data_IF_555621713230
#
_entry.id   IF_555621713230
#
_cell.length_a   1.000
_cell.length_b   1.000
_cell.length_c   1.000
_cell.angle_alpha   90.00
_cell.angle_beta   90.00
_cell.angle_gamma   90.00
#
_symmetry.space_group_name_H-M   'P 1'
#
loop_
_entity.id
_entity.type
_entity.pdbx_description
1 polymer ?
#
# COMPACT_ATOMS: atom_id res chain seq x y z
N UNK A 1 -15.38 -13.92 2.22
CA UNK A 1 -16.16 -13.71 0.78
C UNK A 1 -16.11 -12.40 0.56
N UNK A 2 -15.12 -12.34 -0.15
CA UNK A 2 -14.76 -10.81 -0.85
C UNK A 2 -16.22 -10.31 -1.22
N UNK A 3 -16.57 -8.59 -1.06
CA UNK A 3 -17.79 -8.35 -1.22
C UNK A 3 -17.36 -7.60 -2.51
N UNK A 4 -18.32 -8.17 -3.53
CA UNK A 4 -18.27 -7.40 -4.52
C UNK A 4 -19.04 -6.50 -4.79
N UNK A 5 -18.14 -5.11 -4.89
CA UNK A 5 -18.73 -3.69 -5.23
C UNK A 5 -18.94 -3.13 -6.40
N UNK A 6 -20.11 -2.30 -6.61
CA UNK A 6 -21.04 -2.12 -8.21
C UNK A 6 -20.35 -0.89 -7.89
N UNK A 7 -19.82 -0.85 -9.50
CA UNK A 7 -19.60 0.56 -9.76
C UNK A 7 -19.87 1.23 -10.94
N UNK A 8 -20.44 2.23 -11.31
CA UNK A 8 -20.99 2.67 -12.62
C UNK A 8 -19.99 3.84 -13.15
N UNK A 9 -19.86 3.34 -14.64
CA UNK A 9 -18.65 3.89 -15.45
C UNK A 9 -18.97 4.33 -16.94
N UNK A 10 -18.76 5.43 -17.26
CA UNK A 10 -19.04 5.77 -18.68
C UNK A 10 -18.03 5.52 -19.44
N UNK A 11 -17.98 5.48 -20.68
CA UNK A 11 -17.20 5.15 -21.92
C UNK A 11 -16.50 6.61 -22.38
N UNK A 12 -15.22 6.74 -22.31
CA UNK A 12 -14.85 7.61 -23.17
C UNK A 12 -13.76 7.19 -24.29
N UNK A 13 -14.26 7.82 -25.95
CA UNK A 13 -13.78 7.93 -26.71
C UNK A 13 -12.40 8.70 -26.76
N UNK A 14 -12.36 9.30 -26.39
CA UNK A 14 -11.20 10.70 -26.13
C UNK A 14 -9.94 10.48 -24.79
N UNK A 15 -8.72 9.84 -25.45
CA UNK A 15 -7.59 9.82 -24.99
C UNK A 15 -6.68 11.02 -24.61
N UNK A 16 -5.75 11.53 -23.92
CA UNK A 16 -4.78 12.20 -23.75
C UNK A 16 -4.84 13.05 -22.81
N UNK A 17 -3.84 13.98 -23.18
CA UNK A 17 -3.80 14.95 -21.78
C UNK A 17 -5.19 16.13 -21.49
N UNK A 18 -5.89 16.52 -22.98
CA UNK A 18 -6.54 17.90 -22.99
C UNK A 18 -7.94 17.18 -22.48
N UNK A 19 -8.06 15.93 -22.97
CA UNK A 19 -9.37 15.09 -22.58
C UNK A 19 -9.46 14.51 -21.21
N UNK A 20 -8.29 13.92 -21.18
CA UNK A 20 -8.04 14.09 -19.16
C UNK A 20 -8.17 14.79 -18.14
N UNK A 21 -7.91 16.08 -18.57
CA UNK A 21 -8.24 17.58 -18.28
C UNK A 21 -9.78 18.11 -18.11
N UNK A 22 -10.33 18.20 -18.72
CA UNK A 22 -11.76 17.81 -19.53
C UNK A 22 -12.31 17.09 -18.25
N UNK A 23 -12.30 15.94 -18.13
CA UNK A 23 -13.14 14.73 -17.27
C UNK A 23 -13.15 15.44 -16.10
N UNK A 24 -11.82 16.27 -15.81
CA UNK A 24 -11.36 15.92 -14.23
C UNK A 24 -12.60 17.62 -13.73
N UNK A 25 -12.55 18.37 -14.85
CA UNK A 25 -13.16 19.77 -14.60
C UNK A 25 -14.56 19.32 -14.42
N UNK A 26 -15.02 18.24 -14.48
CA UNK A 26 -16.45 17.71 -14.82
C UNK A 26 -16.49 17.34 -13.50
N UNK A 27 -15.25 16.58 -12.67
CA UNK A 27 -15.99 16.62 -11.17
C UNK A 27 -15.85 14.59 -11.53
N UNK A 28 -15.16 14.18 -12.76
CA UNK A 28 -14.77 12.48 -13.15
C UNK A 28 -13.81 12.40 -12.81
N UNK A 29 -12.99 11.07 -12.54
CA UNK A 29 -11.72 10.61 -12.88
C UNK A 29 -11.43 9.71 -13.82
N UNK A 30 -10.21 10.01 -14.91
CA UNK A 30 -10.54 9.35 -15.70
C UNK A 30 -9.98 7.73 -15.31
N UNK A 31 -10.06 6.12 -16.35
CA UNK A 31 -9.77 5.49 -15.59
C UNK A 31 -9.58 4.58 -16.67
N UNK A 32 -8.81 3.53 -16.73
CA UNK A 32 -8.47 2.34 -17.81
C UNK A 32 -8.57 0.97 -17.22
N UNK A 33 -9.23 0.18 -17.58
CA UNK A 33 -9.59 -1.17 -17.59
C UNK A 33 -8.85 -2.17 -18.84
N UNK A 34 -8.03 -2.87 -18.31
CA UNK A 34 -7.15 -3.39 -19.54
C UNK A 34 -6.28 -5.00 -18.94
N UNK A 35 -6.27 -5.93 -19.44
CA UNK A 35 -6.01 -7.26 -19.23
C UNK A 35 -7.11 -7.87 -19.99
N UNK A 36 -7.17 -9.32 -19.43
CA UNK A 36 -7.96 -10.43 -20.24
C UNK A 36 -8.40 -10.32 -21.53
N UNK A 37 -6.94 -10.32 -22.51
CA UNK A 37 -6.47 -10.71 -23.43
C UNK A 37 -7.76 -10.12 -24.08
N UNK A 38 -8.45 -8.65 -23.91
CA UNK A 38 -9.55 -7.82 -24.32
C UNK A 38 -8.68 -5.82 -24.45
N UNK A 39 -9.00 -5.34 -25.64
CA UNK A 39 -8.19 -4.48 -25.97
C UNK A 39 -8.35 -3.22 -25.24
N UNK A 40 -7.72 -2.23 -23.92
CA UNK A 40 -7.69 -1.44 -23.18
C UNK A 40 -9.10 -0.47 -23.45
N UNK A 41 -9.70 -0.22 -22.09
CA UNK A 41 -10.85 0.37 -22.38
C UNK A 41 -10.61 1.72 -21.34
N UNK A 42 -10.53 3.16 -21.69
CA UNK A 42 -10.58 4.40 -21.17
C UNK A 42 -12.21 4.36 -20.81
N UNK A 43 -12.14 4.60 -19.45
CA UNK A 43 -13.41 5.12 -18.71
C UNK A 43 -13.46 6.38 -17.92
N UNK A 44 -14.63 6.75 -17.07
CA UNK A 44 -14.53 7.71 -17.04
C UNK A 44 -15.74 7.43 -15.08
N UNK A 45 -14.92 7.75 -14.13
CA UNK A 45 -15.65 7.54 -12.87
C UNK A 45 -16.24 8.56 -12.12
N UNK A 46 -16.97 8.49 -11.33
CA UNK A 46 -17.49 9.65 -10.02
C UNK A 46 -16.33 10.23 -9.23
N UNK A 47 -15.70 11.25 -9.21
CA UNK A 47 -14.45 11.25 -8.94
C UNK A 47 -14.78 11.16 -7.51
N UNK A 48 -16.10 11.71 -6.53
CA UNK A 48 -16.50 11.80 -4.84
C UNK A 48 -16.52 10.38 -4.80
N UNK A 49 -17.39 9.78 -5.38
CA UNK A 49 -17.49 8.17 -5.25
C UNK A 49 -16.14 7.18 -4.98
N UNK A 50 -15.48 7.43 -6.18
CA UNK A 50 -14.14 6.87 -6.63
C UNK A 50 -13.20 7.54 -4.54
N UNK A 51 -13.24 8.24 -4.34
CA UNK A 51 -12.44 9.11 -3.48
C UNK A 51 -12.77 7.95 -1.49
N UNK A 52 -14.21 8.53 -2.04
CA UNK A 52 -14.88 7.40 -0.49
C UNK A 52 -14.09 6.24 -0.37
N UNK A 53 -14.47 5.35 -1.58
CA UNK A 53 -14.02 4.03 -1.83
C UNK A 53 -12.03 4.22 -1.45
N UNK A 54 -11.70 4.77 -1.95
CA UNK A 54 -9.85 4.57 -1.51
C UNK A 54 -9.78 5.10 -0.20
N UNK A 55 -10.58 5.90 0.28
CA UNK A 55 -10.15 6.69 1.72
C UNK A 55 -11.22 4.91 2.81
N UNK A 56 -11.74 4.30 2.44
CA UNK A 56 -12.05 3.23 2.83
C UNK A 56 -10.99 2.03 3.19
N UNK A 57 -10.27 2.30 2.65
CA UNK A 57 -8.47 1.57 3.01
C UNK A 57 -8.47 0.16 2.49
N UNK A 58 -9.57 -0.50 1.63
CA UNK A 58 -9.74 -1.97 1.31
C UNK A 58 -10.11 -1.55 -0.20
N UNK A 59 -9.21 -0.70 -0.77
CA UNK A 59 -9.81 -0.19 -2.26
C UNK A 59 -8.43 -1.35 -3.09
N UNK A 60 -7.23 -1.62 -3.18
CA UNK A 60 -6.60 -2.19 -4.03
C UNK A 60 -6.62 -3.37 -3.77
N UNK A 61 -7.49 -3.66 -2.81
CA UNK A 61 -7.99 -5.96 -1.95
C UNK A 61 -9.60 -6.00 -2.70
N UNK A 62 -10.13 -5.16 -2.86
CA UNK A 62 -11.39 -5.25 -3.18
C UNK A 62 -11.68 -5.27 -4.82
N UNK A 63 -12.74 -6.80 -5.11
CA UNK A 63 -12.98 -7.03 -6.25
C UNK A 63 -14.26 -6.20 -6.66
N UNK A 64 -14.46 -5.62 -7.50
CA UNK A 64 -15.27 -4.94 -8.25
C UNK A 64 -15.81 -5.10 -9.50
N UNK A 65 -17.26 -5.18 -9.75
CA UNK A 65 -18.15 -5.00 -10.76
C UNK A 65 -18.72 -3.59 -11.12
N UNK A 66 -17.75 -3.27 -12.61
CA UNK A 66 -17.74 -2.23 -13.18
C UNK A 66 -19.05 -1.84 -14.40
N UNK A 67 -19.52 -1.37 -14.39
CA UNK A 67 -21.03 -1.25 -15.44
C UNK A 67 -20.23 0.10 -15.99
N UNK A 68 -19.79 -0.40 -17.52
CA UNK A 68 -19.48 0.57 -18.75
C UNK A 68 -20.86 0.21 -19.82
N UNK A 69 -21.45 0.94 -20.06
CA UNK A 69 -22.29 1.21 -21.17
C UNK A 69 -23.77 -0.04 -20.60
N UNK A 70 -23.86 -0.55 -19.51
CA UNK A 70 -24.72 -2.21 -19.51
C UNK A 70 -23.51 -3.02 -19.82
N UNK A 71 -22.66 -2.94 -19.99
CA UNK A 71 -21.74 -4.17 -19.78
C UNK A 71 -20.72 -4.17 -18.45
N UNK A 72 -21.46 -5.79 -17.92
CA UNK A 72 -20.54 -5.70 -16.51
C UNK A 72 -19.27 -6.47 -17.08
N UNK A 73 -18.58 -5.90 -15.82
CA UNK A 73 -16.60 -6.53 -16.07
C UNK A 73 -16.31 -6.46 -14.64
N UNK A 74 -15.85 -7.45 -14.39
CA UNK A 74 -14.89 -7.83 -13.21
C UNK A 74 -13.86 -7.37 -13.36
N UNK A 75 -13.31 -6.87 -12.48
CA UNK A 75 -11.73 -5.82 -12.18
C UNK A 75 -11.62 -5.97 -10.51
N UNK A 76 -10.07 -5.80 -10.86
CA UNK A 76 -9.38 -5.11 -9.40
C UNK A 76 -8.49 -4.00 -10.15
N UNK A 77 -8.54 -2.84 -8.96
CA UNK A 77 -7.80 -1.69 -9.41
C UNK A 77 -6.69 -2.26 -8.69
N UNK A 78 -5.59 -1.92 -9.60
CA UNK A 78 -3.95 -2.35 -9.57
C UNK A 78 -3.11 -1.22 -9.15
N UNK A 79 -3.37 0.61 -9.47
CA UNK A 79 -2.62 1.48 -9.17
C UNK A 79 -3.71 2.67 -8.76
N UNK A 80 -3.85 3.54 -8.30
CA UNK A 80 -4.04 4.59 -8.46
C UNK A 80 -3.62 5.62 -7.97
N UNK A 81 -3.60 6.89 -8.29
CA UNK A 81 -2.72 8.28 -8.49
C UNK A 81 -3.62 9.20 -7.65
N UNK A 82 -3.20 9.85 -6.71
CA UNK A 82 -4.11 10.85 -6.23
C UNK A 82 -3.70 12.47 -6.38
N UNK A 83 -3.98 13.43 -6.17
CA UNK A 83 -3.15 15.13 -6.10
C UNK A 83 -3.17 14.95 -5.07
N UNK A 84 -1.80 15.07 -4.96
CA UNK A 84 -0.90 15.93 -3.35
C UNK A 84 -0.82 16.91 -2.38
N UNK A 85 -2.34 17.44 -2.75
CA UNK A 85 -2.72 19.26 -2.55
C UNK A 85 -4.05 19.06 -1.90
N UNK A 86 -5.35 18.26 -2.84
CA UNK A 86 -6.31 18.50 -3.00
C UNK A 86 -7.14 17.05 -2.22
N UNK A 87 -6.11 15.83 -2.25
CA UNK A 87 -6.50 14.40 -2.20
C UNK A 87 -7.54 13.89 -3.09
N UNK A 88 -7.72 14.63 -4.35
CA UNK A 88 -8.87 13.77 -5.35
C UNK A 88 -7.93 13.19 -6.40
N UNK A 89 -8.78 11.68 -6.69
CA UNK A 89 -8.02 10.91 -7.67
C UNK A 89 -7.99 11.54 -8.90
N UNK A 90 -6.46 11.05 -9.29
CA UNK A 90 -6.61 11.31 -10.74
C UNK A 90 -6.27 10.80 -12.06
N UNK A 91 -6.33 9.37 -11.70
CA UNK A 91 -6.04 8.21 -12.68
C UNK A 91 -6.40 7.04 -11.57
N UNK A 92 -7.10 6.24 -12.17
CA UNK A 92 -7.24 4.95 -11.42
C UNK A 92 -7.28 3.46 -12.46
N UNK A 93 -6.28 2.82 -12.26
CA UNK A 93 -5.79 1.82 -13.52
C UNK A 93 -6.56 0.47 -12.78
N UNK A 94 -7.55 -0.53 -13.49
CA UNK A 94 -7.91 -1.25 -13.23
C UNK A 94 -7.39 -2.97 -14.14
N UNK A 95 -7.32 -3.84 -13.60
CA UNK A 95 -7.30 -4.86 -14.33
C UNK A 95 -8.21 -6.07 -14.31
N UNK A 96 -8.72 -6.39 -15.45
CA UNK A 96 -9.76 -7.15 -15.58
C UNK A 96 -9.26 -8.73 -15.50
N UNK A 97 -10.67 -9.25 -14.60
CA UNK A 97 -10.13 -10.65 -14.10
C UNK A 97 -11.01 -11.60 -14.10
N UNK A 98 -10.82 -12.95 -14.76
CA UNK A 98 -11.24 -13.99 -15.65
C UNK A 98 -11.37 -14.49 -13.94
N UNK A 99 -12.80 -15.88 -14.00
CA UNK A 99 -12.41 -16.78 -13.25
C UNK A 99 -11.90 -17.76 -13.22
N UNK A 100 -10.98 -17.95 -11.60
CA UNK A 100 -10.13 -19.20 -11.92
C UNK A 100 -8.71 -18.65 -12.17
N UNK A 101 -8.38 -17.29 -13.05
CA UNK A 101 -7.10 -16.72 -13.25
C UNK A 101 -6.34 -15.92 -11.88
N UNK A 102 -5.50 -16.22 -11.16
CA UNK A 102 -4.52 -15.70 -10.37
C UNK A 102 -3.81 -14.23 -10.34
N UNK A 103 -3.94 -13.63 -9.83
CA UNK A 103 -3.47 -12.24 -9.65
C UNK A 103 -2.56 -11.57 -8.42
N UNK A 104 -1.44 -10.70 -8.93
CA UNK A 104 -0.72 -10.67 -8.31
C UNK A 104 -1.50 -9.23 -7.23
N UNK A 105 -2.02 -9.15 -6.09
CA UNK A 105 -2.54 -8.01 -5.17
C UNK A 105 -1.55 -8.09 -4.32
N UNK A 106 -1.08 -6.32 -3.83
CA UNK A 106 -0.49 -5.90 -2.24
C UNK A 106 -1.28 -5.86 -1.22
N UNK A 107 -1.64 -6.47 -0.61
CA UNK A 107 -2.13 -6.53 0.65
C UNK A 107 -1.59 -5.94 1.52
N UNK A 108 -2.42 -4.62 2.43
CA UNK A 108 -1.54 -3.46 3.46
C UNK A 108 -1.52 -4.68 4.75
N UNK A 109 -0.69 -3.97 5.74
CA UNK A 109 -0.04 -4.87 7.11
C UNK A 109 -0.67 -4.18 8.14
N UNK A 110 -1.21 -4.25 8.97
CA UNK A 110 -2.07 -3.92 10.32
C UNK A 110 -1.34 -4.68 11.76
N UNK A 111 -0.18 -4.10 12.08
CA UNK A 111 0.22 -4.20 13.59
C UNK A 111 -0.73 -4.41 14.59
N UNK A 112 -0.79 -5.34 15.15
CA UNK A 112 -1.96 -5.16 16.17
C UNK A 112 -1.05 -5.58 17.80
N UNK A 113 -1.51 -5.76 19.01
CA UNK A 113 -0.77 -5.64 19.73
C UNK A 113 0.56 -5.11 20.44
N UNK A 114 0.16 -3.90 20.18
CA UNK A 114 1.60 -2.98 20.34
C UNK A 114 1.51 -2.79 21.91
N UNK A 115 0.39 -2.65 22.41
CA UNK A 115 0.26 -2.27 24.16
C UNK A 115 0.80 -3.47 25.00
N UNK A 116 0.65 -4.75 24.25
CA UNK A 116 1.04 -5.89 24.76
C UNK A 116 2.52 -6.15 24.43
N UNK A 117 3.10 -5.24 23.67
CA UNK A 117 4.43 -5.50 23.61
C UNK A 117 5.69 -5.40 24.97
N UNK A 118 6.18 -6.23 25.62
CA UNK A 118 7.23 -5.35 26.67
C UNK A 118 8.38 -4.42 25.72
N UNK A 119 8.74 -4.80 24.79
CA UNK A 119 9.79 -3.88 24.09
C UNK A 119 8.84 -2.54 23.81
N UNK A 120 7.87 -2.33 23.29
CA UNK A 120 7.20 -0.72 23.44
C UNK A 120 6.89 -0.15 24.73
N UNK A 121 6.88 -1.43 25.92
CA UNK A 121 6.47 -0.71 27.60
C UNK A 121 7.64 -0.31 27.54
N UNK A 122 8.82 -1.08 27.01
CA UNK A 122 10.46 -0.43 27.74
C UNK A 122 11.05 0.99 26.58
N UNK A 123 9.99 1.45 26.00
CA UNK A 123 10.43 2.67 25.29
C UNK A 123 10.67 2.43 23.89
N UNK A 124 10.75 1.33 23.40
CA UNK A 124 11.11 0.54 21.49
C UNK A 124 10.07 1.45 21.22
N UNK A 125 10.69 1.41 19.46
CA UNK A 125 9.29 1.86 18.50
C UNK A 125 9.28 0.70 17.81
N UNK A 126 7.91 0.17 17.80
CA UNK A 126 8.07 -0.47 16.38
C UNK A 126 7.77 -0.02 15.23
N UNK A 127 9.00 -0.22 14.13
CA UNK A 127 9.01 0.10 12.88
C UNK A 127 8.46 -1.06 12.23
N UNK A 128 7.58 -0.76 11.24
CA UNK A 128 7.25 -1.40 9.80
C UNK A 128 8.17 -1.02 8.72
N UNK A 129 8.85 -2.12 8.31
CA UNK A 129 10.00 -2.49 7.06
C UNK A 129 9.12 -2.66 5.76
N UNK A 130 8.05 -3.42 6.14
CA UNK A 130 7.02 -3.22 4.56
C UNK A 130 6.09 -2.98 5.05
N UNK A 131 5.26 -1.99 4.43
CA UNK A 131 4.21 -1.97 4.73
C UNK A 131 2.81 -2.86 3.91
N UNK A 132 3.33 -3.36 2.82
CA UNK A 132 2.51 -4.10 1.98
C UNK A 132 3.13 -5.42 1.69
N UNK A 133 2.27 -6.93 0.82
CA UNK A 133 2.80 -7.90 1.24
C UNK A 133 2.27 -7.99 -0.61
N UNK A 134 3.23 -8.23 -1.64
CA UNK A 134 2.39 -9.00 -2.52
C UNK A 134 2.69 -10.24 -2.84
N UNK A 135 1.22 -11.05 -2.97
CA UNK A 135 0.40 -11.83 -2.65
C UNK A 135 0.24 -12.40 -4.05
N UNK A 136 -0.01 -13.63 -4.60
CA UNK A 136 -0.51 -14.26 -6.13
C UNK A 136 -1.43 -15.09 -5.25
N UNK A 137 -2.70 -14.46 -5.26
CA UNK A 137 -4.10 -15.18 -5.03
C UNK A 137 -4.73 -15.32 -6.07
N UNK A 138 -5.96 -16.32 -6.04
CA UNK A 138 -7.25 -15.80 -6.69
C UNK A 138 -8.31 -14.92 -6.39
N UNK A 139 -8.91 -13.94 -7.30
CA UNK A 139 -10.16 -13.36 -6.77
C UNK A 139 -10.71 -13.27 -5.97
N UNK A 140 -11.22 -14.28 -5.38
CA UNK A 140 -12.30 -14.78 -4.48
C UNK A 140 -11.95 -14.92 -3.43
N UNK A 141 -10.56 -14.91 -2.97
CA UNK A 141 -10.09 -15.25 -1.58
C UNK A 141 -8.79 -14.17 -1.22
N UNK A 142 -9.13 -12.63 -1.93
CA UNK A 142 -8.28 -11.25 -1.45
C UNK A 142 -8.60 -11.65 -0.03
N UNK A 143 -7.65 -11.47 0.46
CA UNK A 143 -8.04 -10.77 2.40
C UNK A 143 -7.88 -9.31 2.49
N UNK A 144 -8.62 -8.73 3.12
CA UNK A 144 -8.28 -7.31 3.23
C UNK A 144 -6.97 -6.53 3.67
N UNK A 145 -6.58 -7.27 4.94
CA UNK A 145 -5.30 -6.96 5.27
C UNK A 145 -4.96 -7.74 6.25
N UNK A 146 -3.46 -8.00 6.18
CA UNK A 146 -2.55 -8.51 7.28
C UNK A 146 -2.79 -8.39 8.57
N UNK A 147 -3.02 -8.98 9.45
CA UNK A 147 -2.53 -8.84 10.87
C UNK A 147 -1.16 -9.60 11.57
N UNK A 148 -0.78 -8.38 11.75
CA UNK A 148 0.85 -8.70 12.32
C UNK A 148 0.79 -8.51 13.70
N UNK A 149 0.52 -9.75 14.55
CA UNK A 149 1.04 -9.73 15.94
C UNK A 149 1.92 -9.55 16.94
N UNK A 150 2.85 -8.07 17.08
CA UNK A 150 3.28 -7.47 18.39
C UNK A 150 4.12 -8.21 19.60
N UNK A 151 2.73 -8.57 19.99
CA UNK A 151 2.73 -8.84 21.36
C UNK A 151 3.95 -9.76 21.96
N UNK A 152 4.63 -9.76 23.14
CA UNK A 152 5.51 -10.60 24.14
C UNK A 152 6.94 -10.67 22.92
N UNK A 153 7.24 -9.44 22.14
CA UNK A 153 7.92 -9.17 21.28
C UNK A 153 9.17 -8.56 22.06
N UNK A 154 10.82 -8.11 22.55
CA UNK A 154 11.60 -7.44 22.87
C UNK A 154 12.09 -6.68 21.82
N UNK A 155 12.93 -5.59 22.78
CA UNK A 155 13.69 -4.72 21.94
C UNK A 155 14.81 -5.51 20.59
N UNK A 156 14.87 -5.49 19.67
CA UNK A 156 15.46 -6.20 18.77
C UNK A 156 15.17 -7.37 17.92
N UNK A 157 13.50 -7.46 18.92
CA UNK A 157 13.15 -8.69 17.57
C UNK A 157 12.55 -8.21 16.65
N UNK A 158 12.63 -9.23 15.62
CA UNK A 158 12.02 -8.72 13.91
C UNK A 158 11.10 -10.59 13.91
N UNK A 159 10.06 -9.76 12.89
CA UNK A 159 9.24 -10.52 12.72
C UNK A 159 9.11 -11.24 11.24
N UNK A 160 9.26 -11.73 10.78
CA UNK A 160 9.13 -12.27 9.27
C UNK A 160 7.95 -12.82 8.58
N UNK A 161 7.87 -12.92 7.18
CA UNK A 161 6.45 -12.96 6.37
C UNK A 161 6.23 -14.31 6.64
N UNK A 162 7.26 -15.23 6.75
CA UNK A 162 6.78 -16.81 7.17
C UNK A 162 5.53 -16.90 8.47
N UNK A 163 5.77 -15.49 9.29
CA UNK A 163 4.90 -15.91 10.57
C UNK A 163 3.47 -15.47 9.89
N UNK A 164 3.32 -14.95 8.81
CA UNK A 164 1.74 -14.57 8.62
C UNK A 164 1.27 -15.87 7.99
N UNK A 165 -0.31 -15.71 8.52
CA UNK A 165 -1.06 -16.79 7.80
C UNK A 165 -1.92 -16.22 6.53
N UNK A 166 -1.30 -17.21 5.46
CA UNK A 166 -1.72 -17.01 4.30
C UNK A 166 -2.96 -17.44 3.93
N UNK A 167 -4.16 -17.06 2.80
CA UNK A 167 -5.54 -17.75 2.69
C UNK A 167 -5.29 -18.82 1.81
N UNK A 168 -5.74 -19.72 1.64
CA UNK A 168 -5.68 -21.07 0.70
C UNK A 168 -5.37 -20.76 -0.69
N UNK A 169 -3.99 -21.56 -1.13
CA UNK A 169 -4.10 -21.14 -2.29
C UNK A 169 -3.06 -19.40 -2.98
N UNK A 170 -3.41 -18.79 -1.85
CA UNK A 170 -1.91 -17.57 -1.93
C UNK A 170 -0.82 -18.21 -1.50
N UNK A 171 0.54 -17.17 -2.33
CA UNK A 171 1.77 -17.18 -2.63
C UNK A 171 2.81 -16.61 -2.32
N UNK A 172 3.35 -16.04 -1.54
CA UNK A 172 4.42 -15.22 -1.39
C UNK A 172 5.29 -14.69 -2.74
N UNK A 173 5.00 -13.80 -2.90
CA UNK A 173 5.78 -12.94 -4.29
C UNK A 173 7.36 -12.64 -3.93
N UNK A 174 7.15 -12.18 -2.43
CA UNK A 174 8.42 -11.39 -1.75
C UNK A 174 8.77 -13.06 -0.84
N UNK A 175 10.54 -13.39 -0.62
CA UNK A 175 11.05 -14.06 0.09
C UNK A 175 10.50 -14.47 1.41
N UNK A 176 10.20 -15.68 1.93
CA UNK A 176 9.57 -15.97 3.59
C UNK A 176 10.90 -15.59 4.70
N UNK A 177 11.80 -14.72 4.37
CA UNK A 177 12.91 -14.24 5.04
C UNK A 177 12.92 -13.06 5.27
N UNK A 178 11.80 -12.47 4.74
CA UNK A 178 11.65 -10.84 4.51
C UNK A 178 10.97 -10.16 5.86
N UNK A 179 11.99 -9.59 6.43
CA UNK A 179 11.40 -8.84 7.68
C UNK A 179 10.24 -7.79 7.56
N UNK A 180 9.66 -7.95 8.33
CA UNK A 180 8.38 -7.19 8.14
C UNK A 180 8.11 -5.95 9.10
N UNK A 181 8.12 -6.54 10.28
CA UNK A 181 8.38 -5.55 11.60
C UNK A 181 9.69 -5.80 12.55
N UNK A 182 10.09 -4.96 13.06
CA UNK A 182 11.04 -4.80 14.07
C UNK A 182 10.61 -3.54 14.74
N UNK A 183 11.01 -4.18 16.26
CA UNK A 183 11.19 -3.07 17.48
C UNK A 183 12.43 -2.41 17.58
N UNK A 184 12.55 -1.27 17.32
CA UNK A 184 13.96 -0.63 17.72
C UNK A 184 14.19 0.18 18.80
N UNK A 185 15.05 -0.11 19.80
CA UNK A 185 15.26 0.90 20.86
C UNK A 185 15.20 2.43 20.78
N UNK A 186 14.98 3.48 21.43
CA UNK A 186 14.36 4.34 21.34
C UNK A 186 15.70 5.07 21.22
N UNK A 187 15.66 6.67 20.24
CA UNK A 187 16.82 6.97 19.67
C UNK A 187 17.66 8.29 20.80
N UNK A 188 17.33 7.97 21.68
CA UNK A 188 17.87 8.88 22.97
C UNK A 188 18.75 9.00 23.43
N UNK A 189 19.80 7.72 23.24
CA UNK A 189 20.84 7.73 23.95
C UNK A 189 22.60 7.57 23.27
N UNK A 190 21.95 8.05 22.10
CA UNK A 190 23.42 8.24 20.79
C UNK A 190 23.97 9.07 20.44
N UNK A 191 23.11 10.26 21.06
CA UNK A 191 23.62 11.68 20.97
C UNK A 191 24.77 12.70 22.16
N UNK A 192 24.71 11.86 23.47
CA UNK A 192 25.91 12.33 24.30
C UNK A 192 27.11 12.00 24.15
N UNK A 193 27.21 10.69 23.87
CA UNK A 193 28.31 9.87 23.79
C UNK A 193 29.31 10.62 22.36
N UNK A 194 28.87 11.36 21.48
CA UNK A 194 29.62 11.61 20.36
C UNK A 194 30.05 12.53 20.42
N UNK A 195 29.57 13.70 21.67
CA UNK A 195 30.35 15.30 22.07
C UNK A 195 31.10 15.54 22.94
N UNK A 196 31.86 14.25 23.78
CA UNK A 196 32.78 14.21 24.72
C UNK A 196 34.21 13.60 23.93
N UNK A 197 34.26 13.40 22.66
CA UNK A 197 35.64 12.76 22.16
C UNK A 197 36.36 13.69 21.72
N UNK A 198 35.45 15.34 21.27
CA UNK A 198 36.51 16.39 20.12
C UNK A 198 36.22 17.67 21.16
N UNK A 199 36.94 16.89 22.32
CA UNK A 199 37.54 18.58 23.32
C UNK A 199 38.43 18.09 24.18
N UNK A 200 39.95 17.86 23.03
CA UNK A 200 40.97 17.90 23.69
C UNK A 200 41.96 18.99 22.81
N UNK A 201 42.79 20.06 23.05
CA UNK A 201 43.54 21.23 22.85
C UNK A 201 44.46 20.66 21.99
N UNK A 202 44.73 21.27 20.98
CA UNK A 202 46.61 21.43 21.20
C UNK A 202 46.83 22.97 20.68
N UNK A 203 47.51 22.91 22.30
CA UNK A 203 47.86 24.50 21.78
C UNK A 203 49.52 24.07 21.51
N UNK A 204 50.12 25.52 20.99
CA UNK A 204 51.42 25.68 21.01
C UNK A 204 52.19 25.05 19.63
N UNK A 205 52.30 25.66 18.44
CA UNK A 205 53.98 26.76 18.64
C UNK A 205 54.23 27.39 17.64
N UNK A 206 54.05 28.52 18.24
CA UNK A 206 54.94 29.89 17.08
C UNK A 206 56.79 28.99 16.85
N UNK A 207 57.33 29.60 15.89
CA UNK A 207 58.18 30.71 15.83
C UNK A 207 58.50 30.89 14.62
N UNK A 208 58.59 31.91 14.27
CA UNK A 208 59.68 33.47 13.88
C UNK A 208 60.38 32.76 12.39
N UNK A 209 60.69 33.37 11.32
CA UNK A 209 61.11 34.75 10.68
C UNK A 209 60.81 35.11 9.54
#
# INVERSE_FOLDING_TARGET
MTAVKQIEASARAQVGKGAARAVRRQGLTPAVIYGGGAAPEAIALDANKTRLMIYGGHFLTTLFEISVDGKKQRVIPRDYQLDPVKDFPIHVDFLRVAKGQTVTVEIPIHVVGQDASPGVKNGGSVQLVEHALEIIVEPENIPEAFEVSVAGLEIGDTVEASAITLPRGAKLTIGADATIVTIVPPMAEEVEEAAVAEAAPAAEAKPKA
#
